data_IF_457839240889
#
_entry.id   IF_457839240889
#
_cell.length_a   1.000
_cell.length_b   1.000
_cell.length_c   1.000
_cell.angle_alpha   90.00
_cell.angle_beta   90.00
_cell.angle_gamma   90.00
#
_symmetry.space_group_name_H-M   'P 1'
#
loop_
_entity.id
_entity.type
_entity.pdbx_description
1 polymer ?
#
# COMPACT_ATOMS: atom_id res chain seq x y z
N UNK A 1 4.90 16.10 17.27
CA UNK A 1 4.83 16.06 15.81
C UNK A 1 5.87 14.99 15.36
N UNK A 2 7.12 14.54 16.35
CA UNK A 2 7.75 13.98 15.96
C UNK A 2 8.14 11.99 15.85
N UNK A 3 6.88 11.48 15.79
CA UNK A 3 6.79 10.11 16.59
C UNK A 3 6.23 9.65 15.00
N UNK A 4 5.33 10.09 14.11
CA UNK A 4 4.62 9.59 12.80
C UNK A 4 5.69 9.14 11.80
N UNK A 5 6.63 9.85 11.33
CA UNK A 5 7.34 9.92 10.41
C UNK A 5 8.65 8.78 10.81
N UNK A 6 8.98 8.39 12.09
CA UNK A 6 10.24 7.48 12.64
C UNK A 6 8.75 6.24 12.62
N UNK A 7 7.80 6.37 13.36
CA UNK A 7 7.05 5.19 13.40
C UNK A 7 6.31 4.17 11.55
N UNK A 8 5.91 5.12 10.99
CA UNK A 8 5.59 4.77 9.52
C UNK A 8 7.58 4.46 8.93
N UNK A 9 8.78 4.81 9.14
CA UNK A 9 9.96 3.77 8.82
C UNK A 9 9.97 2.95 9.07
N UNK A 10 9.72 2.10 10.80
CA UNK A 10 9.11 1.20 11.12
C UNK A 10 7.79 0.27 10.98
N UNK A 11 7.50 0.46 9.84
CA UNK A 11 6.39 -0.36 9.59
C UNK A 11 6.19 -1.67 9.59
N UNK A 12 5.71 -1.73 11.45
CA UNK A 12 5.66 -3.23 12.07
C UNK A 12 4.64 -3.84 11.26
N UNK A 13 5.01 -4.75 9.96
CA UNK A 13 4.39 -5.93 9.35
C UNK A 13 4.01 -6.89 10.42
N UNK A 14 2.99 -7.14 11.42
CA UNK A 14 2.79 -8.04 12.67
C UNK A 14 2.48 -9.58 11.72
N UNK A 15 2.49 -9.84 10.20
CA UNK A 15 1.95 -10.86 9.29
C UNK A 15 2.70 -10.60 8.27
N UNK A 16 3.33 -11.58 8.11
CA UNK A 16 3.83 -11.82 5.71
C UNK A 16 2.89 -11.97 5.25
N UNK A 17 1.47 -11.68 5.32
CA UNK A 17 0.25 -11.14 4.64
C UNK A 17 0.33 -9.74 4.74
N UNK A 18 0.53 -9.14 5.68
CA UNK A 18 0.34 -7.30 5.64
C UNK A 18 0.82 -6.85 5.00
N UNK A 19 2.44 -7.67 4.67
CA UNK A 19 3.62 -7.25 4.29
C UNK A 19 3.02 -7.28 3.08
N UNK A 20 2.50 -8.32 2.18
CA UNK A 20 2.47 -9.27 1.26
C UNK A 20 1.08 -7.80 0.42
N UNK A 21 0.13 -7.86 1.19
CA UNK A 21 -0.74 -6.78 0.96
C UNK A 21 -0.51 -5.20 0.91
N UNK A 22 0.74 -4.99 1.39
CA UNK A 22 1.10 -3.76 1.45
C UNK A 22 2.08 -3.35 -0.03
N UNK A 23 3.22 -4.14 -0.22
CA UNK A 23 3.92 -4.67 -1.25
C UNK A 23 2.89 -4.60 -2.74
N UNK A 24 1.48 -5.48 -2.77
CA UNK A 24 0.91 -5.50 -3.48
C UNK A 24 0.50 -3.99 -3.95
N UNK A 25 -0.26 -2.99 -2.79
CA UNK A 25 -0.73 -1.60 -2.95
C UNK A 25 0.57 -0.75 -3.66
N UNK A 26 1.25 -1.13 -3.19
CA UNK A 26 2.60 -0.14 -3.57
C UNK A 26 2.90 -0.33 -5.13
N UNK A 27 2.34 -1.55 -5.66
CA UNK A 27 3.14 -1.74 -7.22
C UNK A 27 1.99 -0.81 -7.66
N UNK A 28 0.44 -1.35 -7.34
CA UNK A 28 -0.78 -0.83 -8.22
C UNK A 28 -0.19 0.68 -8.30
N UNK A 29 0.38 1.45 -7.31
CA UNK A 29 0.73 2.69 -6.91
C UNK A 29 1.20 3.83 -8.17
N UNK A 30 2.46 2.47 -7.94
CA UNK A 30 3.57 3.03 -9.03
C UNK A 30 3.33 2.51 -10.46
N UNK A 31 2.22 1.85 -10.75
CA UNK A 31 1.81 1.62 -11.92
C UNK A 31 0.67 2.65 -12.62
N UNK A 32 0.00 3.43 -11.57
CA UNK A 32 -0.86 3.90 -11.60
C UNK A 32 -0.12 5.73 -11.90
N UNK A 33 0.37 5.80 -10.77
CA UNK A 33 0.90 7.09 -10.32
C UNK A 33 2.50 7.30 -10.63
N UNK A 34 3.30 6.51 -10.99
CA UNK A 34 4.21 6.82 -11.30
C UNK A 34 5.44 6.18 -10.43
N UNK A 35 6.84 6.15 -10.55
CA UNK A 35 7.85 5.63 -9.77
C UNK A 35 7.80 6.69 -8.39
N UNK A 36 7.04 7.87 -8.17
CA UNK A 36 7.18 8.21 -6.70
C UNK A 36 6.93 7.70 -5.49
N UNK A 37 6.27 6.72 -5.95
CA UNK A 37 5.78 5.33 -4.73
C UNK A 37 6.29 4.53 -4.71
N UNK A 38 7.51 4.38 -5.06
CA UNK A 38 8.94 3.01 -4.80
C UNK A 38 8.97 3.24 -3.63
N UNK A 39 9.62 4.46 -3.14
CA UNK A 39 9.85 4.88 -1.87
C UNK A 39 8.61 4.24 -0.98
N UNK A 40 9.26 3.79 -0.09
CA UNK A 40 8.46 2.82 0.69
C UNK A 40 7.82 3.98 2.48
N UNK A 41 8.45 4.67 2.55
CA UNK A 41 8.29 5.42 3.29
C UNK A 41 7.46 6.62 2.90
N UNK A 42 7.40 7.24 1.84
CA UNK A 42 6.60 8.16 1.04
C UNK A 42 5.33 7.29 1.03
N UNK A 43 5.02 6.13 1.10
CA UNK A 43 4.25 5.30 0.25
C UNK A 43 3.30 5.28 1.96
N UNK A 44 4.05 4.96 2.80
CA UNK A 44 3.29 4.90 3.59
C UNK A 44 2.46 6.07 4.22
N UNK A 45 3.56 7.03 4.10
CA UNK A 45 2.87 8.55 4.78
C UNK A 45 1.33 8.70 3.98
N UNK A 46 1.77 9.03 2.29
CA UNK A 46 0.47 9.26 1.47
C UNK A 46 -0.62 8.12 2.09
N UNK A 47 -0.47 6.60 2.22
CA UNK A 47 -1.59 5.33 2.76
C UNK A 47 -2.65 6.30 4.10
N UNK A 48 -1.13 7.13 5.07
CA UNK A 48 -2.05 7.25 6.22
C UNK A 48 -2.67 8.88 6.05
N UNK A 49 -2.01 10.01 5.07
CA UNK A 49 -2.48 10.83 5.24
C UNK A 49 -3.97 11.06 3.88
N UNK A 50 -3.57 10.38 2.86
CA UNK A 50 -4.90 10.39 1.93
C UNK A 50 -5.55 9.17 1.60
N UNK A 51 -6.41 9.40 2.54
CA UNK A 51 -7.68 8.96 2.51
C UNK A 51 -8.06 8.07 1.42
N UNK A 52 -8.86 9.22 0.17
CA UNK A 52 -8.94 8.43 -1.24
C UNK A 52 -8.03 7.55 -1.56
N UNK A 53 -6.49 7.78 -1.54
CA UNK A 53 -6.02 6.97 -2.23
C UNK A 53 -5.43 5.38 -1.49
N UNK A 54 -6.17 5.60 -0.25
CA UNK A 54 -5.79 4.36 0.45
C UNK A 54 -7.00 3.45 0.06
N UNK A 55 -8.60 4.03 -0.15
CA UNK A 55 -9.80 3.50 -0.76
C UNK A 55 -9.37 2.99 -1.73
N UNK A 56 -9.03 3.80 -2.86
CA UNK A 56 -8.77 3.56 -4.24
C UNK A 56 -8.09 2.04 -4.66
N UNK A 57 -6.79 2.13 -3.49
CA UNK A 57 -5.63 1.10 -4.15
C UNK A 57 -6.36 -0.11 -2.96
N UNK A 58 -6.91 -0.35 -1.62
CA UNK A 58 -8.06 -0.51 -1.58
C UNK A 58 -9.04 -1.97 -2.17
N UNK A 59 -9.95 -0.93 -3.18
CA UNK A 59 -10.53 -1.80 -4.39
C UNK A 59 -9.38 -1.96 -5.61
N UNK A 60 -8.67 -1.68 -6.10
CA UNK A 60 -8.22 -1.97 -6.69
C UNK A 60 -7.40 -3.68 -6.58
N UNK A 61 -7.21 -3.27 -5.17
CA UNK A 61 -6.11 -4.74 -4.63
C UNK A 61 -7.15 -5.65 -4.77
N UNK A 62 -8.45 -5.60 -4.02
CA UNK A 62 -9.61 -6.65 -4.04
C UNK A 62 -10.29 -7.16 -5.04
N UNK A 63 -10.22 -6.03 -6.00
CA UNK A 63 -10.87 -6.64 -7.83
C UNK A 63 -9.30 -7.45 -8.27
N UNK A 64 -8.59 -7.17 -8.02
CA UNK A 64 -7.35 -7.91 -8.45
C UNK A 64 -7.15 -9.34 -7.92
N UNK A 65 -7.30 -9.01 -6.50
CA UNK A 65 -7.27 -10.10 -5.82
C UNK A 65 -8.20 -11.62 -5.85
N UNK A 66 -9.93 -10.47 -6.22
CA UNK A 66 -11.02 -11.77 -6.36
C UNK A 66 -10.60 -12.23 -7.79
N UNK A 67 -10.12 -11.22 -9.31
CA UNK A 67 -10.07 -12.00 -10.07
C UNK A 67 -8.84 -13.57 -10.48
N UNK A 68 -7.97 -12.61 -9.54
CA UNK A 68 -6.59 -14.09 -9.19
C UNK A 68 -7.26 -15.28 -8.50
N UNK A 69 -8.44 -15.14 -7.66
CA UNK A 69 -9.39 -16.17 -7.06
C UNK A 69 -9.87 -16.91 -8.18
N UNK A 70 -10.71 -16.61 -8.89
CA UNK A 70 -11.54 -16.55 -10.29
C UNK A 70 -10.97 -17.85 -10.84
N UNK A 71 -9.73 -17.14 -11.19
CA UNK A 71 -8.66 -18.11 -12.54
C UNK A 71 -7.96 -19.25 -12.10
N UNK A 72 -7.90 -19.44 -10.50
CA UNK A 72 -7.14 -20.69 -9.93
C UNK A 72 -8.54 -21.76 -9.57
#
# INVERSE_FOLDING_TARGET
MKDKTRQIREMNFSSIERKKVFEAKQRIAVEKFGNMFEDDTFFALELELNVDLRKDLDKEYDVRYNLNRKMN
#
